data_IF_125080839061
#
_entry.id   IF_125080839061
#
_cell.length_a   1.000
_cell.length_b   1.000
_cell.length_c   1.000
_cell.angle_alpha   90.00
_cell.angle_beta   90.00
_cell.angle_gamma   90.00
#
_symmetry.space_group_name_H-M   'P 1'
#
loop_
_entity.id
_entity.type
_entity.pdbx_description
1 polymer ?
#
# COMPACT_ATOMS: atom_id res chain seq x y z
N UNK A 1 -43.46 -8.24 -44.72
CA UNK A 1 -42.31 -7.42 -43.91
C UNK A 1 -43.27 -7.76 -42.42
N UNK A 2 -42.64 -8.25 -41.28
CA UNK A 2 -42.91 -8.17 -40.06
C UNK A 2 -42.60 -7.22 -39.18
N UNK A 3 -43.02 -6.28 -38.54
CA UNK A 3 -42.86 -5.35 -37.19
C UNK A 3 -42.06 -6.04 -36.44
N UNK A 4 -40.96 -5.40 -35.79
CA UNK A 4 -40.18 -6.15 -35.13
C UNK A 4 -40.60 -5.43 -33.64
N UNK A 5 -41.18 -6.17 -32.61
CA UNK A 5 -41.66 -5.38 -31.57
C UNK A 5 -39.98 -5.42 -30.89
N UNK A 6 -39.81 -3.47 -30.07
CA UNK A 6 -39.61 -3.15 -28.98
C UNK A 6 -39.22 -3.92 -27.78
N UNK A 7 -37.94 -4.16 -27.26
CA UNK A 7 -38.59 -4.56 -25.52
C UNK A 7 -38.77 -3.40 -24.98
N UNK A 8 -39.46 -3.66 -23.71
CA UNK A 8 -39.95 -3.12 -22.47
C UNK A 8 -39.28 -2.32 -21.79
N UNK A 9 -38.76 -0.78 -21.66
CA UNK A 9 -38.17 -0.52 -20.32
C UNK A 9 -38.25 -1.05 -19.16
N UNK A 10 -37.29 -1.43 -18.29
CA UNK A 10 -37.37 -2.04 -17.35
C UNK A 10 -38.14 -0.49 -16.05
N UNK A 11 -38.44 -0.48 -15.18
CA UNK A 11 -38.60 0.80 -14.55
C UNK A 11 -37.46 1.05 -13.37
N UNK A 12 -37.46 2.67 -13.69
CA UNK A 12 -36.40 2.80 -12.55
C UNK A 12 -36.12 2.52 -10.92
N UNK A 13 -35.18 2.27 -10.37
CA UNK A 13 -35.38 1.61 -8.90
C UNK A 13 -35.78 3.32 -8.23
N UNK A 14 -36.20 3.52 -7.41
CA UNK A 14 -36.69 4.55 -6.35
C UNK A 14 -35.84 4.65 -5.65
N UNK A 15 -35.94 5.96 -5.20
CA UNK A 15 -34.89 6.53 -4.05
C UNK A 15 -34.76 5.69 -2.48
N UNK A 16 -33.67 5.49 -2.40
CA UNK A 16 -33.44 4.32 -1.06
C UNK A 16 -33.93 5.51 -0.07
N UNK A 17 -34.89 4.64 0.67
CA UNK A 17 -35.09 5.20 2.25
C UNK A 17 -34.07 5.52 3.15
N UNK A 18 -33.58 6.62 3.57
CA UNK A 18 -32.07 6.41 4.65
C UNK A 18 -32.96 6.47 6.21
N UNK A 19 -32.26 5.70 6.95
CA UNK A 19 -32.32 5.31 7.86
C UNK A 19 -31.92 6.24 8.54
N UNK A 20 -33.09 6.42 9.95
CA UNK A 20 -33.36 7.19 10.80
C UNK A 20 -31.94 7.37 11.85
N UNK A 21 -31.45 8.71 12.22
CA UNK A 21 -29.82 9.05 12.45
C UNK A 21 -29.72 8.45 13.74
N UNK A 22 -28.74 7.28 14.01
CA UNK A 22 -28.06 6.95 15.49
C UNK A 22 -27.80 8.13 16.17
N UNK A 23 -28.34 8.49 17.11
CA UNK A 23 -27.95 9.71 18.29
C UNK A 23 -26.22 9.58 18.20
N UNK A 24 -25.79 10.62 18.33
CA UNK A 24 -24.62 10.34 17.90
C UNK A 24 -23.58 10.42 19.74
N UNK A 25 -23.49 9.32 20.19
CA UNK A 25 -22.73 9.41 21.89
C UNK A 25 -21.49 10.21 21.66
N UNK A 26 -21.29 10.75 21.20
CA UNK A 26 -20.02 11.37 21.69
C UNK A 26 -20.18 12.18 22.73
N UNK A 27 -19.93 11.32 23.88
CA UNK A 27 -19.73 12.01 25.19
C UNK A 27 -18.66 12.89 25.40
N UNK A 28 -18.90 13.86 25.52
CA UNK A 28 -17.93 14.78 25.59
C UNK A 28 -16.72 14.39 26.92
N UNK A 29 -15.67 13.49 26.90
CA UNK A 29 -14.69 13.60 27.74
C UNK A 29 -13.60 14.25 27.30
N UNK A 30 -13.87 15.15 27.75
CA UNK A 30 -12.14 16.19 27.72
C UNK A 30 -10.80 15.33 29.20
N UNK A 31 -10.47 14.90 28.09
CA UNK A 31 -9.12 14.22 29.27
C UNK A 31 -8.27 15.33 29.44
N UNK A 32 -7.80 15.79 31.01
CA UNK A 32 -6.96 17.05 31.05
C UNK A 32 -5.83 16.23 30.81
N UNK A 33 -5.17 16.57 29.28
CA UNK A 33 -4.18 16.19 29.09
C UNK A 33 -2.81 17.40 29.30
N UNK A 34 -2.44 17.40 30.78
CA UNK A 34 -1.65 18.04 31.52
C UNK A 34 -0.01 18.55 30.33
N UNK A 35 -0.01 19.88 30.27
CA UNK A 35 1.21 20.12 28.87
C UNK A 35 2.40 19.64 29.60
N UNK A 36 2.73 18.55 29.24
CA UNK A 36 4.42 18.77 29.05
C UNK A 36 5.23 19.87 29.66
N UNK A 37 6.07 19.82 30.55
CA UNK A 37 6.82 21.07 31.28
C UNK A 37 7.99 21.45 30.17
N UNK A 38 8.07 21.14 28.84
CA UNK A 38 8.78 21.96 27.55
C UNK A 38 8.14 22.56 27.11
N UNK A 39 6.56 22.99 26.92
CA UNK A 39 5.77 23.85 26.25
C UNK A 39 6.01 25.14 26.70
N UNK A 40 7.48 25.50 26.60
CA UNK A 40 7.93 27.37 26.69
C UNK A 40 6.96 27.71 25.48
N UNK A 41 6.06 28.30 25.88
CA UNK A 41 5.10 29.47 25.05
C UNK A 41 6.00 30.08 24.15
N UNK A 42 6.35 30.43 23.04
CA UNK A 42 6.65 31.24 21.97
C UNK A 42 7.11 32.88 22.72
N UNK A 43 8.04 33.20 22.86
CA UNK A 43 8.47 34.55 23.42
C UNK A 43 7.37 35.77 22.74
N UNK A 44 6.81 36.22 23.25
CA UNK A 44 5.72 37.21 22.88
C UNK A 44 6.59 37.87 21.94
N UNK A 45 5.97 38.21 20.82
CA UNK A 45 5.91 39.00 19.35
C UNK A 45 6.90 40.42 19.61
N UNK A 46 8.02 40.55 19.71
CA UNK A 46 8.62 42.04 20.14
C UNK A 46 7.64 43.13 19.50
N UNK A 47 7.35 43.99 19.57
CA UNK A 47 6.24 45.18 19.00
C UNK A 47 7.59 46.01 17.57
N UNK A 48 6.54 46.39 17.12
CA UNK A 48 7.45 46.69 15.35
C UNK A 48 7.50 48.16 15.50
N UNK A 49 8.94 47.97 15.33
CA UNK A 49 9.72 49.71 15.67
C UNK A 49 9.28 50.26 14.50
N UNK A 50 9.50 51.58 14.47
CA UNK A 50 9.05 52.37 13.42
C UNK A 50 10.11 53.25 12.78
N UNK A 51 11.14 53.03 13.49
CA UNK A 51 12.44 53.69 12.59
C UNK A 51 13.05 52.45 11.39
N UNK A 52 13.82 53.04 10.16
CA UNK A 52 13.95 51.71 9.46
C UNK A 52 15.37 51.08 9.40
N UNK A 53 15.83 51.41 10.33
CA UNK A 53 17.37 50.59 10.66
C UNK A 53 17.05 50.04 11.60
N UNK A 54 16.11 50.05 12.81
CA UNK A 54 15.42 48.84 13.76
C UNK A 54 14.51 48.02 13.01
N UNK A 55 13.56 48.67 12.05
CA UNK A 55 12.50 47.14 11.13
C UNK A 55 13.28 46.58 10.68
N UNK A 56 14.52 46.59 9.60
CA UNK A 56 15.46 45.74 9.30
C UNK A 56 16.02 44.80 10.15
N UNK A 57 16.37 45.43 11.37
CA UNK A 57 17.04 44.24 12.49
C UNK A 57 15.49 43.72 12.88
N UNK A 58 14.49 43.93 12.86
CA UNK A 58 13.23 43.31 13.64
C UNK A 58 12.72 42.13 12.42
N UNK A 59 12.93 42.49 10.97
CA UNK A 59 12.18 41.59 10.24
C UNK A 59 12.97 40.38 9.94
N UNK A 60 14.54 40.54 10.49
CA UNK A 60 16.07 39.78 10.49
C UNK A 60 15.57 39.26 11.98
N UNK A 61 15.47 38.98 12.53
CA UNK A 61 14.90 38.26 13.84
C UNK A 61 13.45 38.18 13.58
N UNK A 62 12.39 37.97 13.06
CA UNK A 62 11.44 37.38 12.70
C UNK A 62 11.36 36.58 11.86
N UNK A 63 12.31 36.67 10.54
CA UNK A 63 13.04 35.46 9.40
C UNK A 63 14.01 34.69 10.44
N UNK A 64 14.97 34.98 11.46
CA UNK A 64 15.51 33.69 12.40
C UNK A 64 14.53 32.86 12.57
N UNK A 65 13.69 33.46 14.06
CA UNK A 65 12.20 32.82 14.64
C UNK A 65 11.36 32.00 13.40
N UNK A 66 11.00 32.36 12.36
CA UNK A 66 10.01 31.74 11.72
C UNK A 66 11.27 30.58 10.90
N UNK A 67 12.55 30.15 10.92
CA UNK A 67 13.43 29.53 9.95
C UNK A 67 13.88 28.50 11.12
N UNK A 68 13.91 28.93 12.51
CA UNK A 68 13.32 28.02 14.12
C UNK A 68 12.56 27.17 14.00
N UNK A 69 11.29 28.37 13.87
CA UNK A 69 10.04 27.13 14.09
C UNK A 69 9.70 26.31 12.89
N UNK A 70 10.40 26.34 11.49
CA UNK A 70 10.50 25.52 10.46
C UNK A 70 11.62 24.24 10.97
N UNK A 71 12.22 24.28 11.45
CA UNK A 71 13.61 23.35 11.84
C UNK A 71 12.53 22.75 13.01
N UNK A 72 12.37 23.29 13.70
CA UNK A 72 11.63 22.90 15.00
C UNK A 72 10.34 21.76 14.67
N UNK A 73 9.54 22.34 13.82
CA UNK A 73 7.99 21.80 12.98
C UNK A 73 8.89 20.43 11.87
N UNK A 74 9.99 20.15 11.57
CA UNK A 74 10.26 19.93 10.55
C UNK A 74 10.99 18.56 11.40
N UNK A 75 11.72 18.81 12.70
CA UNK A 75 12.12 17.27 13.15
C UNK A 75 11.04 16.92 14.16
N UNK A 76 10.28 17.80 14.58
CA UNK A 76 8.80 17.41 15.54
C UNK A 76 8.50 16.27 15.02
N UNK A 77 7.99 16.13 13.33
CA UNK A 77 6.76 15.40 12.80
C UNK A 77 7.73 13.70 12.88
N UNK A 78 9.40 14.44 12.86
CA UNK A 78 10.20 12.73 13.10
C UNK A 78 10.21 12.02 14.47
N UNK A 79 10.07 12.93 15.27
CA UNK A 79 10.30 12.62 16.78
C UNK A 79 8.57 11.97 17.08
N UNK A 80 7.72 12.65 16.18
CA UNK A 80 6.01 12.23 16.71
C UNK A 80 5.83 10.89 16.15
N UNK A 81 6.41 11.01 14.68
CA UNK A 81 6.85 9.29 13.89
C UNK A 81 7.36 8.23 14.84
N UNK A 82 8.10 8.74 15.80
CA UNK A 82 9.15 7.59 16.75
C UNK A 82 8.26 7.10 17.86
N UNK A 83 7.57 8.40 18.63
CA UNK A 83 6.53 7.93 19.74
C UNK A 83 5.14 7.19 19.26
N UNK A 84 4.55 7.64 17.98
CA UNK A 84 3.35 7.20 17.67
C UNK A 84 3.95 5.65 17.35
N UNK A 85 5.24 5.50 16.95
CA UNK A 85 5.51 4.03 16.77
C UNK A 85 5.47 3.01 17.77
N UNK A 86 5.91 3.54 18.83
CA UNK A 86 5.81 2.97 20.07
C UNK A 86 4.31 2.54 20.73
N UNK A 87 3.75 3.88 20.69
CA UNK A 87 2.21 3.43 21.50
C UNK A 87 1.34 2.78 19.65
N UNK A 88 2.23 2.03 18.84
CA UNK A 88 1.18 1.43 17.84
C UNK A 88 1.57 0.17 18.38
N UNK A 89 1.92 -0.48 19.34
CA UNK A 89 2.20 -1.62 19.89
C UNK A 89 0.62 -1.99 20.81
N UNK A 90 0.39 -3.21 20.49
CA UNK A 90 -0.44 -3.73 20.62
C UNK A 90 -0.77 -4.26 22.56
N UNK A 91 0.25 -3.85 23.18
CA UNK A 91 0.31 -3.88 24.18
C UNK A 91 0.74 -2.67 25.28
N UNK A 92 0.74 -1.98 24.44
CA UNK A 92 0.78 -0.83 24.98
C UNK A 92 -0.65 0.24 25.22
N UNK A 93 -1.68 0.12 23.90
CA UNK A 93 -2.94 0.84 23.62
C UNK A 93 -3.80 -0.34 23.89
N UNK A 94 -3.13 -1.62 24.22
CA UNK A 94 -4.28 -2.46 25.11
C UNK A 94 -4.26 -2.27 26.59
N UNK A 95 -2.95 -1.89 27.05
CA UNK A 95 -2.73 -1.46 28.44
C UNK A 95 -3.81 -0.30 28.88
N UNK A 96 -3.95 0.73 28.00
CA UNK A 96 -4.76 1.57 27.93
C UNK A 96 -6.74 1.55 27.53
N UNK A 97 -6.62 0.15 27.24
CA UNK A 97 -7.85 -0.55 27.10
C UNK A 97 -8.65 0.05 25.86
N UNK A 98 -8.00 0.54 25.20
CA UNK A 98 -8.42 0.37 23.42
C UNK A 98 -8.24 -1.01 22.79
N UNK A 99 -9.13 -1.26 21.98
CA UNK A 99 -9.14 -2.52 21.27
C UNK A 99 -8.19 -2.08 19.93
N UNK A 100 -7.52 -1.10 19.43
CA UNK A 100 -6.97 -0.56 18.39
C UNK A 100 -6.34 0.78 18.47
N UNK A 101 -4.90 0.74 17.92
CA UNK A 101 -4.38 1.88 17.82
C UNK A 101 -5.22 3.36 16.81
N UNK A 102 -6.13 3.08 16.31
CA UNK A 102 -6.69 4.10 15.48
C UNK A 102 -8.19 4.48 16.68
N UNK A 103 -8.38 3.56 17.51
CA UNK A 103 -9.50 4.34 18.46
C UNK A 103 -8.65 4.73 19.73
N UNK A 104 -7.58 4.57 20.16
CA UNK A 104 -6.89 5.22 20.80
C UNK A 104 -6.78 6.47 20.50
N UNK A 105 -5.91 6.54 18.97
CA UNK A 105 -5.75 8.15 18.47
C UNK A 105 -7.36 8.62 18.33
N UNK A 106 -8.21 8.41 18.05
CA UNK A 106 -9.82 9.27 17.82
C UNK A 106 -10.06 9.74 19.49
N UNK A 107 -10.00 9.04 20.35
CA UNK A 107 -10.40 9.07 21.75
C UNK A 107 -9.39 10.38 22.52
N UNK A 108 -8.42 10.32 22.03
CA UNK A 108 -7.16 11.69 22.45
C UNK A 108 -7.20 12.90 21.37
N UNK A 109 -8.08 12.63 20.35
CA UNK A 109 -8.12 14.08 19.32
C UNK A 109 -6.70 13.99 18.97
N UNK A 110 -5.63 12.91 18.81
CA UNK A 110 -4.39 13.58 18.34
C UNK A 110 -4.02 14.02 16.85
N UNK A 111 -4.73 13.02 16.48
CA UNK A 111 -4.64 12.94 14.55
C UNK A 111 -5.76 11.61 14.01
N UNK A 112 -5.39 11.39 12.51
CA UNK A 112 -6.38 10.63 11.93
C UNK A 112 -5.26 9.14 12.01
N UNK A 113 -5.95 8.23 11.97
CA UNK A 113 -4.42 6.24 11.92
C UNK A 113 -4.26 7.02 10.42
N UNK A 114 -4.99 7.02 9.30
CA UNK A 114 -3.97 7.26 8.13
C UNK A 114 -2.47 8.35 8.68
N UNK A 115 -2.96 9.70 8.88
CA UNK A 115 -1.73 10.72 9.54
C UNK A 115 -0.95 9.63 9.85
N UNK A 116 -1.03 9.08 11.08
CA UNK A 116 -0.25 8.37 12.32
C UNK A 116 0.70 8.01 11.37
N UNK A 117 -0.16 6.63 10.75
CA UNK A 117 1.43 5.45 9.68
C UNK A 117 2.12 6.17 8.63
N UNK A 118 1.75 7.23 8.17
CA UNK A 118 2.49 7.93 7.69
C UNK A 118 3.58 8.55 8.19
N UNK A 119 3.50 9.31 9.22
CA UNK A 119 4.54 9.50 10.19
C UNK A 119 5.39 7.99 10.29
N UNK A 120 4.97 7.28 11.22
CA UNK A 120 5.55 5.96 11.84
C UNK A 120 6.26 5.75 10.52
N UNK A 121 5.94 5.93 9.33
CA UNK A 121 6.39 4.97 8.29
C UNK A 121 7.75 5.72 7.73
N UNK A 122 7.43 7.18 8.33
CA UNK A 122 8.47 7.88 7.56
C UNK A 122 9.90 7.77 8.28
N UNK A 123 9.53 7.80 9.83
CA UNK A 123 10.50 7.76 11.15
C UNK A 123 11.11 6.32 10.95
N UNK A 124 10.70 5.45 10.28
CA UNK A 124 11.01 3.97 10.06
C UNK A 124 12.11 3.82 8.46
N UNK A 125 11.81 4.74 7.82
CA UNK A 125 12.45 4.44 6.51
C UNK A 125 13.34 5.35 6.82
N UNK A 126 13.65 6.56 7.00
CA UNK A 126 14.74 7.68 6.77
C UNK A 126 15.09 7.96 8.42
N UNK A 127 16.08 8.55 7.92
CA UNK A 127 17.60 9.11 9.03
C UNK A 127 16.73 10.22 9.34
N UNK A 128 16.90 10.93 10.66
CA UNK A 128 16.17 12.54 11.34
C UNK A 128 16.80 13.49 9.98
N UNK A 129 18.30 13.15 9.71
CA UNK A 129 18.97 14.33 8.72
C UNK A 129 17.83 14.42 7.17
N UNK A 130 17.76 13.08 6.91
CA UNK A 130 17.01 12.80 5.51
C UNK A 130 15.72 12.96 5.52
N UNK A 131 14.79 13.05 6.52
CA UNK A 131 13.07 13.46 7.06
C UNK A 131 13.37 15.11 7.24
N UNK A 132 14.35 15.63 7.62
CA UNK A 132 14.47 17.21 7.63
C UNK A 132 14.19 17.92 6.30
N UNK A 133 15.70 17.25 5.64
CA UNK A 133 15.70 17.67 3.87
C UNK A 133 14.36 17.41 3.32
N UNK A 134 14.04 16.55 3.50
CA UNK A 134 12.37 16.23 2.30
C UNK A 134 11.42 16.49 2.73
N UNK A 135 10.67 17.24 4.44
CA UNK A 135 9.84 17.07 4.61
C UNK A 135 9.07 16.00 4.44
N UNK A 136 7.94 16.26 5.33
CA UNK A 136 6.82 15.41 5.26
C UNK A 136 6.26 14.78 4.35
N UNK A 137 5.30 15.75 3.50
CA UNK A 137 4.95 15.24 2.05
C UNK A 137 5.90 14.97 0.92
N UNK A 138 7.15 15.43 0.86
CA UNK A 138 7.90 14.42 -0.24
C UNK A 138 8.37 13.35 0.20
N UNK A 139 8.68 13.02 1.29
CA UNK A 139 9.30 12.16 1.83
C UNK A 139 8.22 10.82 2.09
N UNK A 140 7.00 11.11 1.79
CA UNK A 140 5.62 10.30 2.20
C UNK A 140 5.68 9.89 0.55
N UNK A 141 5.62 10.59 -0.32
CA UNK A 141 5.89 10.44 -2.26
C UNK A 141 6.69 9.60 -2.79
N UNK A 142 7.58 9.65 -1.98
CA UNK A 142 9.16 8.70 -2.26
C UNK A 142 8.79 7.62 -1.48
N UNK A 143 8.22 7.47 -0.35
CA UNK A 143 7.96 6.00 -0.06
C UNK A 143 6.76 5.52 -0.87
N UNK A 144 5.87 6.15 -1.13
CA UNK A 144 5.04 5.57 -2.25
C UNK A 144 5.32 5.41 -3.36
N UNK A 145 6.18 5.93 -4.65
CA UNK A 145 7.13 5.99 -5.58
C UNK A 145 7.80 4.54 -5.46
N UNK A 146 8.90 4.26 -4.03
CA UNK A 146 9.46 2.96 -3.73
C UNK A 146 8.72 2.30 -3.49
N UNK A 147 7.74 1.76 -2.86
CA UNK A 147 7.11 0.13 -2.49
C UNK A 147 6.47 0.11 -3.95
N UNK A 148 5.96 1.24 -4.85
CA UNK A 148 4.99 1.01 -6.24
C UNK A 148 6.31 0.31 -7.44
N UNK A 149 7.53 1.18 -7.07
CA UNK A 149 8.62 0.56 -7.64
C UNK A 149 9.11 -1.10 -7.09
N UNK A 150 8.92 -1.35 -5.74
CA UNK A 150 9.71 -2.54 -5.17
C UNK A 150 11.22 -1.99 -4.77
N UNK A 151 11.54 -0.93 -4.28
CA UNK A 151 12.64 -0.33 -3.87
C UNK A 151 12.82 0.08 -2.47
N UNK A 152 13.72 0.02 -1.81
CA UNK A 152 13.68 0.99 -0.21
C UNK A 152 13.88 2.15 -0.55
N UNK A 153 13.26 3.13 -0.08
CA UNK A 153 12.62 4.35 -0.11
C UNK A 153 14.42 4.89 0.36
N UNK A 154 15.08 4.40 1.08
CA UNK A 154 16.40 5.18 2.19
C UNK A 154 17.33 5.23 0.85
N UNK A 155 17.31 3.76 -0.05
CA UNK A 155 18.74 3.53 -1.05
C UNK A 155 18.24 4.18 -2.34
N UNK A 156 17.07 4.76 -2.52
CA UNK A 156 16.64 5.85 -3.57
C UNK A 156 17.00 7.46 -3.18
N UNK A 157 17.12 7.69 -2.02
CA UNK A 157 17.79 8.98 -1.45
C UNK A 157 18.62 9.12 -1.43
N UNK A 158 19.54 7.97 -0.67
CA UNK A 158 21.33 7.85 -0.51
C UNK A 158 22.21 8.09 -2.33
N UNK A 159 21.60 7.72 -2.76
CA UNK A 159 22.11 7.27 -4.30
C UNK A 159 21.56 8.35 -5.48
N UNK A 160 20.57 9.58 -4.84
CA UNK A 160 19.80 10.15 -5.74
C UNK A 160 19.45 9.88 -7.04
N UNK A 161 18.87 8.90 -6.59
CA UNK A 161 18.39 7.49 -8.00
C UNK A 161 17.46 8.79 -8.96
N UNK A 162 17.89 8.85 -10.43
CA UNK A 162 16.60 9.47 -10.97
C UNK A 162 15.39 8.61 -11.61
N UNK A 163 14.55 9.47 -11.67
CA UNK A 163 13.43 8.97 -12.04
C UNK A 163 13.10 9.68 -13.60
N UNK A 164 13.25 8.53 -15.10
CA UNK A 164 12.51 9.41 -16.06
C UNK A 164 14.08 10.26 -16.57
N UNK A 165 15.39 10.29 -15.83
CA UNK A 165 16.41 11.02 -16.43
C UNK A 165 16.50 12.57 -15.23
N UNK A 166 15.65 12.19 -14.51
CA UNK A 166 15.83 12.98 -13.46
C UNK A 166 15.73 12.64 -12.05
N UNK A 167 16.90 13.79 -11.27
CA UNK A 167 17.19 13.61 -9.74
C UNK A 167 15.80 13.77 -9.07
N UNK A 168 15.80 12.07 -8.24
CA UNK A 168 14.61 12.23 -7.32
C UNK A 168 14.28 13.47 -6.34
N UNK A 169 15.62 14.12 -5.87
CA UNK A 169 15.14 15.45 -5.23
C UNK A 169 14.82 16.54 -6.07
N UNK A 170 15.17 16.63 -7.47
CA UNK A 170 14.10 17.67 -8.03
C UNK A 170 12.88 17.78 -8.46
N UNK A 171 11.88 16.37 -8.14
CA UNK A 171 10.74 16.10 -8.93
C UNK A 171 9.84 16.77 -7.43
N UNK A 172 8.93 17.51 -8.27
CA UNK A 172 8.01 17.57 -6.99
C UNK A 172 7.02 16.35 -6.57
N UNK A 173 6.16 16.79 -5.22
CA UNK A 173 5.52 15.99 -4.70
C UNK A 173 4.25 15.35 -5.54
N UNK A 174 3.38 16.23 -6.57
CA UNK A 174 2.55 15.95 -7.45
C UNK A 174 3.43 14.75 -8.52
N UNK A 175 4.70 15.29 -9.42
CA UNK A 175 5.49 14.19 -10.12
C UNK A 175 5.75 12.77 -9.57
N UNK A 176 6.12 13.07 -8.16
CA UNK A 176 6.10 11.40 -7.77
C UNK A 176 5.13 10.41 -7.85
N UNK A 177 3.63 11.79 -7.10
CA UNK A 177 2.61 10.42 -6.79
C UNK A 177 2.68 9.94 -8.00
N UNK A 178 2.18 11.07 -9.71
CA UNK A 178 2.03 10.56 -10.64
C UNK A 178 3.00 9.01 -11.14
N UNK A 179 4.21 9.25 -10.93
CA UNK A 179 5.08 8.02 -11.10
C UNK A 179 4.76 6.73 -10.21
N UNK A 180 4.65 7.42 -9.33
CA UNK A 180 3.85 5.86 -8.44
C UNK A 180 2.77 5.43 -8.92
N UNK A 181 1.89 6.31 -9.43
CA UNK A 181 0.78 5.69 -10.04
C UNK A 181 1.27 5.19 -11.57
N UNK A 182 1.67 5.63 -12.19
CA UNK A 182 2.07 4.85 -13.08
C UNK A 182 2.99 3.51 -12.85
N UNK A 183 3.68 3.17 -11.94
CA UNK A 183 4.29 2.00 -11.64
C UNK A 183 3.36 0.96 -11.00
N UNK A 184 2.33 1.50 -10.26
CA UNK A 184 1.26 0.10 -10.01
C UNK A 184 0.87 0.25 -10.68
N UNK A 185 -0.02 1.24 -11.93
CA UNK A 185 -0.41 1.03 -13.09
C UNK A 185 0.23 -0.15 -13.95
N UNK A 186 1.58 0.29 -13.97
CA UNK A 186 2.23 -0.86 -14.77
C UNK A 186 2.31 -2.35 -14.20
N UNK A 187 2.52 -2.57 -12.86
CA UNK A 187 2.76 -3.83 -12.12
C UNK A 187 1.05 -4.40 -11.93
N UNK A 188 -0.16 -3.76 -11.95
CA UNK A 188 -1.39 -4.28 -12.20
C UNK A 188 -1.61 -4.57 -13.54
N UNK A 189 -0.68 -3.93 -14.72
CA UNK A 189 -0.54 -4.61 -15.95
C UNK A 189 -0.27 -6.04 -16.32
N UNK A 190 0.90 -5.80 -15.25
CA UNK A 190 1.51 -7.50 -15.01
C UNK A 190 0.84 -8.41 -14.56
N UNK A 191 -0.04 -7.96 -13.69
CA UNK A 191 -1.10 -9.12 -12.47
C UNK A 191 -1.79 -9.66 -13.20
N UNK A 192 -3.20 -8.53 -14.23
CA UNK A 192 -3.76 -8.91 -14.92
C UNK A 192 -3.64 -9.81 -16.04
N UNK A 193 -2.49 -10.53 -16.09
CA UNK A 193 -2.43 -11.73 -17.56
C UNK A 193 -2.75 -12.97 -17.00
N UNK A 194 -3.43 -12.99 -18.63
CA UNK A 194 -3.80 -14.47 -18.18
C UNK A 194 -2.51 -15.60 -17.86
N UNK A 195 -1.66 -15.11 -17.54
CA UNK A 195 0.09 -15.79 -17.43
C UNK A 195 -0.30 -16.03 -15.90
N UNK A 196 -0.73 -14.51 -15.07
CA UNK A 196 -0.52 -14.41 -13.78
C UNK A 196 -1.37 -15.31 -13.20
N UNK A 197 -2.84 -15.43 -13.77
CA UNK A 197 -4.20 -16.11 -13.19
C UNK A 197 -3.74 -17.51 -13.09
N UNK A 198 -2.74 -18.02 -14.18
CA UNK A 198 -2.57 -19.18 -14.53
C UNK A 198 -1.83 -19.41 -13.32
N UNK A 199 -0.83 -19.06 -13.30
CA UNK A 199 0.34 -18.93 -12.08
C UNK A 199 -0.35 -19.02 -10.71
N UNK A 200 -1.11 -18.14 -10.45
CA UNK A 200 -1.82 -18.03 -8.80
C UNK A 200 -2.97 -19.15 -8.83
N UNK A 201 -3.32 -19.82 -9.74
CA UNK A 201 -4.33 -20.91 -9.61
C UNK A 201 -2.87 -22.05 -9.33
N UNK A 202 -1.80 -22.47 -10.17
CA UNK A 202 -0.78 -23.38 -9.73
C UNK A 202 -0.39 -23.27 -8.55
N UNK A 203 -0.43 -22.03 -7.84
CA UNK A 203 0.44 -21.59 -6.45
C UNK A 203 -0.77 -22.03 -5.29
N UNK A 204 -2.01 -21.55 -5.52
CA UNK A 204 -3.45 -22.24 -4.57
C UNK A 204 -3.62 -23.61 -4.88
N UNK A 205 -3.18 -24.23 -5.99
CA UNK A 205 -2.89 -25.84 -5.81
C UNK A 205 -2.00 -26.18 -5.12
N UNK A 206 -0.82 -25.97 -5.14
CA UNK A 206 0.54 -26.57 -4.18
C UNK A 206 0.36 -26.15 -2.94
N UNK A 207 -0.24 -24.75 -2.44
CA UNK A 207 -0.49 -24.60 -1.08
C UNK A 207 -1.41 -25.59 -0.78
N UNK A 208 -2.69 -26.00 -1.42
CA UNK A 208 -3.38 -26.51 -0.98
C UNK A 208 -3.10 -28.22 -0.63
N UNK A 209 -1.82 -28.65 -1.73
CA UNK A 209 -1.48 -29.74 -1.22
C UNK A 209 -0.23 -30.26 -0.52
N UNK A 210 0.29 -29.25 -0.48
CA UNK A 210 1.19 -29.04 0.85
C UNK A 210 0.86 -29.31 2.65
N UNK A 211 -0.47 -28.27 2.48
CA UNK A 211 -1.51 -28.46 4.15
C UNK A 211 -2.11 -29.94 4.20
N UNK A 212 -2.51 -30.56 2.65
CA UNK A 212 -2.72 -31.83 2.62
C UNK A 212 -1.99 -32.95 3.32
N UNK A 213 -0.22 -32.19 3.03
CA UNK A 213 0.62 -33.12 3.29
C UNK A 213 1.25 -33.08 5.01
N UNK A 214 0.35 -32.34 5.40
CA UNK A 214 0.34 -31.79 6.85
C UNK A 214 1.84 -30.85 6.97
N UNK A 215 2.10 -30.00 5.62
CA UNK A 215 3.19 -28.66 5.99
C UNK A 215 1.94 -27.47 6.31
N UNK A 216 1.40 -27.34 7.11
CA UNK A 216 0.37 -26.24 7.36
C UNK A 216 1.27 -25.08 7.16
N UNK A 217 2.58 -24.92 8.11
CA UNK A 217 3.21 -23.69 8.00
C UNK A 217 3.98 -23.18 6.23
N UNK A 218 3.97 -24.15 5.20
CA UNK A 218 4.29 -23.87 4.26
C UNK A 218 4.13 -22.25 3.88
N UNK A 219 5.07 -21.58 3.47
CA UNK A 219 4.77 -20.19 2.51
C UNK A 219 4.73 -20.54 1.11
N UNK A 220 3.58 -19.92 0.19
CA UNK A 220 3.99 -20.33 -1.00
C UNK A 220 3.90 -18.82 -1.55
N UNK A 221 4.61 -18.01 -2.30
CA UNK A 221 4.97 -17.29 -2.91
C UNK A 221 4.82 -17.01 -4.43
N UNK A 222 4.25 -16.49 -4.86
CA UNK A 222 4.78 -16.19 -6.55
C UNK A 222 5.58 -14.98 -6.93
N UNK A 223 6.43 -14.66 -7.62
CA UNK A 223 6.92 -13.36 -8.32
C UNK A 223 7.44 -13.80 -9.53
N UNK A 224 7.67 -12.62 -9.85
CA UNK A 224 7.52 -12.27 -11.34
C UNK A 224 9.64 -12.46 -11.41
N UNK A 225 9.88 -12.79 -12.56
CA UNK A 225 11.53 -12.89 -12.90
C UNK A 225 11.36 -12.97 -14.72
N UNK A 226 12.23 -11.85 -14.54
CA UNK A 226 11.94 -11.60 -15.98
C UNK A 226 10.89 -11.29 -16.64
N UNK A 227 10.48 -12.46 -17.78
CA UNK A 227 8.89 -12.46 -18.39
C UNK A 227 7.81 -13.57 -18.26
N UNK A 228 8.66 -14.24 -17.02
CA UNK A 228 8.30 -15.17 -16.14
C UNK A 228 7.97 -15.34 -15.00
N UNK A 229 6.29 -16.17 -14.48
CA UNK A 229 5.96 -16.26 -13.19
C UNK A 229 6.54 -17.46 -12.46
N UNK A 230 7.29 -17.12 -11.56
CA UNK A 230 7.97 -18.34 -10.25
C UNK A 230 7.30 -18.00 -9.42
N UNK A 231 7.07 -19.42 -8.99
CA UNK A 231 6.82 -19.80 -7.29
C UNK A 231 7.79 -20.19 -6.42
N UNK A 232 7.79 -19.37 -5.35
CA UNK A 232 9.10 -19.97 -4.21
C UNK A 232 7.63 -20.36 -3.13
N UNK A 233 8.86 -21.44 -2.77
CA UNK A 233 8.23 -22.91 -1.60
C UNK A 233 9.54 -22.00 -0.40
N UNK A 234 8.90 -21.97 0.65
CA UNK A 234 9.51 -21.54 2.38
C UNK A 234 9.04 -22.99 3.21
N UNK A 235 9.70 -23.89 3.28
CA UNK A 235 9.27 -24.90 4.15
C UNK A 235 9.88 -25.16 5.33
N UNK A 236 9.55 -25.34 6.49
CA UNK A 236 10.35 -25.70 7.64
C UNK A 236 11.27 -27.36 6.81
N UNK A 237 12.69 -27.34 7.11
CA UNK A 237 13.25 -28.63 6.70
C UNK A 237 12.95 -30.07 6.83
N UNK A 238 12.23 -30.56 8.28
CA UNK A 238 11.79 -31.49 8.80
C UNK A 238 10.54 -31.85 7.59
N UNK A 239 10.20 -30.93 7.15
CA UNK A 239 8.16 -31.20 6.60
C UNK A 239 9.06 -31.42 4.96
N UNK A 240 9.82 -30.47 4.38
CA UNK A 240 9.97 -30.90 3.32
C UNK A 240 10.51 -32.06 2.90
N UNK A 241 11.08 -32.94 3.64
CA UNK A 241 11.40 -34.34 3.28
C UNK A 241 9.96 -35.30 2.81
N UNK A 242 9.17 -35.14 3.47
CA UNK A 242 7.82 -35.90 3.45
C UNK A 242 7.48 -35.28 2.65
N UNK A 243 7.97 -33.89 2.06
CA UNK A 243 6.71 -33.49 1.21
C UNK A 243 7.17 -33.62 -0.35
N UNK A 244 8.18 -33.74 -0.20
CA UNK A 244 9.20 -33.84 -1.60
C UNK A 244 8.99 -35.74 -1.61
N UNK A 245 9.14 -36.55 -0.73
CA UNK A 245 9.73 -37.85 -0.58
C UNK A 245 8.44 -38.60 -0.93
N UNK A 246 7.36 -37.92 0.05
CA UNK A 246 6.07 -38.25 -0.01
C UNK A 246 5.24 -39.16 -0.84
N UNK A 247 4.66 -40.55 -1.01
CA UNK A 247 4.33 -41.52 -1.90
C UNK A 247 3.96 -40.22 -3.35
N UNK A 248 4.48 -40.63 -4.69
CA UNK A 248 3.93 -39.79 -5.12
C UNK A 248 2.67 -41.30 -5.27
N UNK A 249 1.59 -40.45 -5.01
CA UNK A 249 -0.23 -41.70 -4.83
C UNK A 249 -0.25 -42.23 -6.20
N UNK A 250 0.25 -43.61 -5.88
CA UNK A 250 0.03 -44.39 -6.56
C UNK A 250 -1.32 -43.74 -7.85
N UNK A 251 -0.39 -43.95 -9.27
CA UNK A 251 -1.27 -43.24 -10.26
C UNK A 251 -2.15 -44.85 -10.24
N UNK A 252 -3.76 -44.76 -9.94
CA UNK A 252 -4.47 -45.86 -9.69
C UNK A 252 -4.51 -46.18 -11.32
N UNK A 253 -4.04 -47.49 -11.24
CA UNK A 253 -4.13 -48.80 -11.93
C UNK A 253 -6.04 -48.69 -12.63
N UNK A 254 -6.18 -47.86 -13.50
CA UNK A 254 -7.38 -47.66 -13.59
C UNK A 254 -7.78 -48.55 -14.67
N UNK A 255 -8.27 -49.66 -14.82
CA UNK A 255 -8.03 -50.94 -15.64
C UNK A 255 -8.47 -49.63 -17.19
N UNK A 256 -7.81 -50.34 -18.56
CA UNK A 256 -8.03 -49.70 -19.67
C UNK A 256 -9.77 -50.46 -20.14
N UNK A 257 -10.63 -50.00 -20.04
CA UNK A 257 -11.87 -49.93 -20.56
C UNK A 257 -12.61 -48.73 -20.99
N UNK A 258 -12.32 -48.51 -22.28
CA UNK A 258 -13.46 -48.16 -23.20
C UNK A 258 -14.29 -47.07 -22.68
N UNK A 259 -13.76 -45.69 -23.32
CA UNK A 259 -14.28 -44.10 -23.61
C UNK A 259 -14.13 -43.47 -23.81
N UNK A 260 -13.53 -42.81 -24.42
CA UNK A 260 -12.82 -41.69 -25.52
C UNK A 260 -12.50 -41.17 -26.98
N UNK A 261 -12.56 -42.47 -27.92
CA UNK A 261 -12.29 -42.57 -29.51
C UNK A 261 -13.86 -41.52 -29.74
N UNK A 262 -13.52 -40.07 -29.23
CA UNK A 262 -14.43 -39.27 -30.01
C UNK A 262 -14.14 -37.83 -30.48
N UNK A 263 -13.18 -37.23 -29.37
CA UNK A 263 -13.43 -35.77 -29.41
C UNK A 263 -12.04 -35.13 -30.36
N UNK A 264 -11.88 -36.08 -31.10
CA UNK A 264 -9.89 -35.69 -32.21
C UNK A 264 -10.78 -35.95 -33.27
N UNK A 265 -11.68 -36.09 -33.99
CA UNK A 265 -12.17 -36.44 -35.27
C UNK A 265 -12.71 -35.11 -35.48
N UNK A 266 -13.14 -33.76 -35.12
CA UNK A 266 -13.78 -33.08 -35.28
C UNK A 266 -12.84 -31.59 -35.70
N UNK A 267 -11.91 -31.59 -34.63
CA UNK A 267 -11.03 -30.45 -35.66
C UNK A 267 -10.30 -30.77 -37.11
N UNK A 268 -10.33 -31.88 -37.21
CA UNK A 268 -9.42 -31.82 -38.79
C UNK A 268 -10.41 -31.73 -39.69
N UNK A 269 -11.60 -31.46 -40.02
CA UNK A 269 -12.34 -31.29 -41.27
C UNK A 269 -12.98 -29.86 -41.04
N UNK A 270 -12.27 -28.75 -40.24
CA UNK A 270 -12.41 -27.19 -40.62
C UNK A 270 -11.30 -26.51 -41.55
N UNK A 271 -10.21 -27.48 -41.88
CA UNK A 271 -8.72 -26.78 -42.21
C UNK A 271 -9.56 -26.68 -43.94
N UNK A 272 -10.04 -27.06 -44.60
CA UNK A 272 -10.63 -28.10 -46.09
C UNK A 272 -11.44 -26.96 -46.59
N UNK A 273 -11.65 -25.51 -46.36
CA UNK A 273 -12.82 -24.63 -46.82
C UNK A 273 -11.78 -23.68 -47.36
N UNK A 274 -11.33 -23.76 -48.49
CA UNK A 274 -10.13 -23.00 -49.09
C UNK A 274 -11.24 -21.37 -49.14
N UNK A 275 -10.55 -20.03 -49.25
CA UNK A 275 -11.36 -19.03 -49.56
C UNK A 275 -11.24 -18.79 -51.11
N UNK A 276 -13.41 -18.31 -51.48
CA UNK A 276 -14.31 -18.15 -52.71
C UNK A 276 -13.88 -16.94 -52.92
N UNK A 277 -12.83 -17.12 -53.65
CA UNK A 277 -12.66 -15.77 -54.40
C UNK A 277 -14.02 -15.74 -55.82
N UNK A 278 -14.58 -14.51 -55.65
CA UNK A 278 -15.52 -13.95 -57.09
C UNK A 278 -15.36 -12.93 -57.15
N UNK A 279 -15.62 -12.32 -58.35
CA UNK A 279 -14.84 -11.52 -59.46
C UNK A 279 -15.22 -10.25 -58.77
#
# INVERSE_FOLDING_TARGET
MRPRALPARSPKPGPARVPPGRPDRRGDRRVDIAAGPDARLPDPIPARPSAPTALAAWARGILGQIHGIEDRIGLDFYRIGQRLRELSDRNVYGALGFSSFGQLLEAHGVMSRFWATQLIRISVEYSPAQARTLGVSKAWAIISYAVAAGQKPAELVDRNAEIEGKPLTGYSVRALQAAAARERARRRGLIDTPAHHAAERAARKISRTLRARGARDAHVRLFLKGSSWRIRLELAAEVALAAIVGPTARATDAPAGAAASGALRSARRAAARGPKFAP
#
